data_IF_381173733113
#
_entry.id   IF_381173733113
#
_cell.length_a   1.000
_cell.length_b   1.000
_cell.length_c   1.000
_cell.angle_alpha   90.00
_cell.angle_beta   90.00
_cell.angle_gamma   90.00
#
_symmetry.space_group_name_H-M   'P 1'
#
loop_
_entity.id
_entity.type
_entity.pdbx_description
1 polymer ?
#
# COMPACT_ATOMS: atom_id res chain seq x y z
N UNK A 1 -36.52 19.81 80.11
CA UNK A 1 -36.43 19.62 78.79
C UNK A 1 -35.69 18.43 78.38
N UNK A 2 -36.03 17.13 78.11
CA UNK A 2 -34.76 16.50 77.44
C UNK A 2 -35.55 15.92 75.94
N UNK A 3 -35.01 16.25 74.74
CA UNK A 3 -35.32 16.23 73.75
C UNK A 3 -34.98 14.87 73.15
N UNK A 4 -35.27 13.27 73.59
CA UNK A 4 -34.35 12.29 73.04
C UNK A 4 -34.17 12.28 71.66
N UNK A 5 -33.06 11.83 70.98
CA UNK A 5 -32.29 11.60 69.41
C UNK A 5 -32.39 10.00 68.92
N UNK A 6 -33.54 9.80 68.30
CA UNK A 6 -33.51 8.34 67.73
C UNK A 6 -32.71 8.13 67.07
N UNK A 7 -31.79 7.12 67.18
CA UNK A 7 -30.81 6.67 65.59
C UNK A 7 -31.61 5.69 65.38
N UNK A 8 -31.73 6.07 63.91
CA UNK A 8 -32.21 4.94 62.91
C UNK A 8 -31.21 3.82 62.49
N UNK A 9 -31.28 2.75 63.31
CA UNK A 9 -30.34 1.49 62.16
C UNK A 9 -31.07 0.94 60.81
N UNK A 10 -30.19 1.42 60.04
CA UNK A 10 -30.43 0.92 58.71
C UNK A 10 -30.13 -0.66 58.50
N UNK A 11 -30.77 -1.08 58.33
CA UNK A 11 -30.63 -2.58 58.14
C UNK A 11 -29.17 -2.83 56.34
N UNK A 12 -28.68 -3.42 57.06
CA UNK A 12 -28.11 -3.75 55.57
C UNK A 12 -28.45 -5.04 55.09
N UNK A 13 -28.85 -5.06 54.09
CA UNK A 13 -29.07 -6.55 53.24
C UNK A 13 -28.16 -6.51 52.54
N UNK A 14 -27.33 -8.31 52.80
CA UNK A 14 -26.51 -8.66 52.21
C UNK A 14 -26.90 -9.46 50.87
N UNK A 15 -26.35 -9.07 49.95
CA UNK A 15 -27.27 -10.05 48.54
C UNK A 15 -26.22 -10.93 48.77
N UNK A 16 -26.59 -12.38 48.99
CA UNK A 16 -25.93 -13.43 48.17
C UNK A 16 -24.61 -13.15 46.64
N UNK A 17 -23.65 -13.14 46.72
CA UNK A 17 -22.91 -13.34 45.52
C UNK A 17 -22.85 -14.37 44.93
N UNK A 18 -23.88 -14.68 44.21
CA UNK A 18 -23.78 -16.32 43.17
C UNK A 18 -22.28 -16.06 42.59
N UNK A 19 -21.68 -17.08 42.18
CA UNK A 19 -20.27 -17.47 41.66
C UNK A 19 -20.50 -18.10 40.58
N UNK A 20 -21.12 -17.85 39.62
CA UNK A 20 -21.40 -18.67 38.41
C UNK A 20 -20.06 -19.21 37.80
N UNK A 21 -19.69 -20.17 38.16
CA UNK A 21 -18.27 -20.74 37.73
C UNK A 21 -18.43 -21.60 36.51
N UNK A 22 -17.67 -20.33 35.26
CA UNK A 22 -17.73 -20.74 33.81
C UNK A 22 -16.51 -21.77 33.69
N UNK A 23 -17.65 -23.13 33.12
CA UNK A 23 -16.48 -24.09 32.95
C UNK A 23 -16.41 -23.75 31.07
N UNK A 24 -14.83 -23.30 30.89
CA UNK A 24 -14.65 -23.02 29.30
C UNK A 24 -14.06 -24.42 29.13
N UNK A 25 -14.74 -25.45 28.25
CA UNK A 25 -14.21 -26.17 27.22
C UNK A 25 -13.60 -26.41 26.39
N UNK A 26 -11.95 -26.02 27.02
CA UNK A 26 -10.79 -26.11 26.07
C UNK A 26 -11.00 -27.02 24.86
N UNK A 27 -11.43 -26.78 23.42
CA UNK A 27 -11.37 -27.82 22.48
C UNK A 27 -10.39 -27.79 22.10
N UNK A 28 -8.85 -28.78 22.52
CA UNK A 28 -8.24 -28.72 21.76
C UNK A 28 -8.59 -29.19 20.25
N UNK A 29 -8.44 -28.46 19.48
CA UNK A 29 -7.95 -29.13 17.81
C UNK A 29 -6.69 -29.43 17.54
N UNK A 30 -6.46 -30.95 17.65
CA UNK A 30 -5.55 -31.57 16.76
C UNK A 30 -5.66 -31.08 15.65
N UNK A 31 -4.67 -30.06 15.18
CA UNK A 31 -4.74 -29.87 13.99
C UNK A 31 -3.72 -30.90 13.19
N UNK A 32 -4.40 -32.63 12.39
CA UNK A 32 -4.11 -33.43 12.16
C UNK A 32 -3.00 -32.71 10.28
N UNK A 33 -1.81 -33.28 11.17
CA UNK A 33 -0.69 -33.07 9.99
C UNK A 33 -1.07 -34.09 8.31
N UNK A 34 -1.98 -33.75 7.94
CA UNK A 34 -2.05 -34.74 6.68
C UNK A 34 -0.45 -33.91 5.74
N UNK A 35 0.06 -34.44 6.00
CA UNK A 35 0.97 -34.37 4.75
C UNK A 35 0.76 -35.19 3.49
N UNK A 36 -0.21 -34.66 2.41
CA UNK A 36 -0.38 -35.06 1.53
C UNK A 36 -0.91 -33.83 0.51
N UNK A 37 -0.38 -33.03 -0.04
CA UNK A 37 -0.25 -32.70 -1.45
C UNK A 37 0.20 -31.87 -1.81
N UNK A 38 1.08 -32.57 -2.83
CA UNK A 38 2.10 -31.97 -3.74
C UNK A 38 1.79 -30.75 -4.35
N UNK A 39 1.41 -29.56 -4.00
CA UNK A 39 0.60 -28.68 -4.53
C UNK A 39 1.75 -27.64 -5.01
N UNK A 40 2.21 -27.95 -6.25
CA UNK A 40 3.36 -27.23 -6.70
C UNK A 40 2.66 -25.79 -6.99
N UNK A 41 1.78 -25.45 -6.41
CA UNK A 41 1.17 -23.88 -6.13
C UNK A 41 2.55 -23.01 -7.00
N UNK A 42 2.79 -23.29 -8.17
CA UNK A 42 3.80 -21.73 -8.68
C UNK A 42 2.80 -20.55 -8.12
N UNK A 43 3.58 -20.12 -6.99
CA UNK A 43 3.63 -18.75 -6.09
C UNK A 43 4.38 -17.88 -6.64
N UNK A 44 5.28 -17.97 -8.54
CA UNK A 44 6.00 -17.02 -8.56
C UNK A 44 5.12 -16.32 -9.29
N UNK A 45 3.56 -16.66 -9.80
CA UNK A 45 3.10 -15.72 -10.56
C UNK A 45 2.24 -14.41 -9.97
N UNK A 46 2.34 -14.07 -8.48
CA UNK A 46 0.99 -13.49 -8.11
C UNK A 46 1.72 -11.94 -8.01
N UNK A 47 2.75 -11.15 -8.65
CA UNK A 47 3.44 -9.87 -8.43
C UNK A 47 4.63 -10.48 -9.58
N UNK A 48 4.28 -9.28 -10.69
CA UNK A 48 4.59 -9.48 -11.95
C UNK A 48 5.10 -8.19 -13.09
N UNK A 49 5.75 -7.09 -12.36
CA UNK A 49 5.78 -5.77 -12.64
C UNK A 49 6.61 -6.03 -14.43
N UNK A 50 5.69 -4.63 -15.34
CA UNK A 50 6.03 -4.94 -16.62
C UNK A 50 7.71 -3.89 -16.69
N UNK A 51 8.66 -5.04 -17.90
CA UNK A 51 9.76 -4.29 -17.59
C UNK A 51 9.62 -3.13 -18.74
N UNK A 52 11.06 -2.46 -18.01
CA UNK A 52 10.84 -1.08 -19.02
C UNK A 52 12.12 -0.53 -19.34
N UNK A 53 12.75 0.12 -20.16
CA UNK A 53 14.09 0.40 -20.53
C UNK A 53 14.35 2.01 -19.63
N UNK A 54 15.86 2.25 -18.96
CA UNK A 54 16.14 3.08 -18.65
C UNK A 54 15.90 4.38 -19.39
N UNK A 55 15.15 4.47 -20.30
CA UNK A 55 14.88 5.27 -21.32
C UNK A 55 13.65 4.64 -22.18
N UNK A 56 12.56 5.37 -21.68
CA UNK A 56 11.73 4.57 -22.71
C UNK A 56 10.27 5.61 -22.72
N UNK A 57 9.35 5.36 -23.62
CA UNK A 57 8.11 5.80 -23.05
C UNK A 57 6.83 5.11 -23.91
N UNK A 58 6.06 4.83 -23.19
CA UNK A 58 4.91 3.88 -23.20
C UNK A 58 3.64 4.27 -23.21
N UNK A 59 2.45 3.89 -23.80
CA UNK A 59 1.34 4.37 -23.78
C UNK A 59 0.48 2.83 -23.35
N UNK A 60 -0.53 3.19 -22.27
CA UNK A 60 -0.95 1.89 -21.49
C UNK A 60 -2.11 2.35 -20.93
N UNK A 61 -3.17 1.48 -20.17
CA UNK A 61 -4.00 2.20 -19.23
C UNK A 61 -4.29 1.40 -18.11
N UNK A 62 -4.86 2.12 -17.28
CA UNK A 62 -4.53 1.60 -15.80
C UNK A 62 -6.26 0.94 -15.76
N UNK A 63 -6.71 0.28 -15.13
CA UNK A 63 -7.88 -0.73 -15.15
C UNK A 63 -8.20 -1.16 -13.60
N UNK A 64 -9.52 -1.27 -13.49
CA UNK A 64 -9.79 -2.15 -12.16
C UNK A 64 -9.24 -3.36 -11.43
N UNK A 65 -8.92 -4.09 -12.60
CA UNK A 65 -8.12 -5.64 -12.15
C UNK A 65 -6.56 -5.17 -12.05
N UNK A 66 -6.00 -4.16 -11.82
CA UNK A 66 -4.68 -3.54 -11.42
C UNK A 66 -4.70 -4.14 -9.99
N UNK A 67 -3.39 -3.57 -9.52
CA UNK A 67 -2.74 -3.72 -8.35
C UNK A 67 -3.65 -3.05 -7.59
N UNK A 68 -4.77 -3.45 -6.13
CA UNK A 68 -5.55 -2.67 -5.61
C UNK A 68 -4.66 -1.98 -4.31
N UNK A 69 -4.56 -0.74 -4.35
CA UNK A 69 -3.66 0.40 -3.68
C UNK A 69 -3.86 0.19 -2.26
N UNK A 70 -5.23 -0.40 -1.16
CA UNK A 70 -5.99 -0.40 0.05
C UNK A 70 -6.05 0.41 0.26
N UNK A 71 -5.87 2.05 -0.19
CA UNK A 71 -6.41 3.45 0.12
C UNK A 71 -7.66 3.69 -0.93
N UNK A 72 -8.09 3.34 -1.56
CA UNK A 72 -8.85 2.83 -2.96
C UNK A 72 -7.44 3.22 -4.21
N UNK A 73 -8.70 2.99 -5.32
CA UNK A 73 -8.21 2.67 -6.52
C UNK A 73 -6.99 2.01 -6.82
N UNK A 74 -6.18 2.23 -8.02
CA UNK A 74 -5.61 0.70 -8.91
C UNK A 74 -4.27 1.55 -9.20
N UNK A 75 -3.18 0.49 -8.95
CA UNK A 75 -1.41 0.58 -9.35
C UNK A 75 -1.71 -0.54 -10.54
N UNK A 76 -0.37 0.01 -11.01
CA UNK A 76 0.30 -0.46 -12.07
C UNK A 76 1.76 -0.45 -12.15
N UNK A 77 2.43 -1.23 -12.14
CA UNK A 77 4.03 -1.19 -11.90
C UNK A 77 4.60 -1.62 -12.36
N UNK A 78 5.72 -1.01 -13.17
CA UNK A 78 7.26 -1.52 -14.29
C UNK A 78 8.48 -0.97 -13.28
N UNK A 79 9.01 -2.18 -13.82
CA UNK A 79 10.71 -2.56 -13.51
C UNK A 79 11.27 -1.71 -14.24
N UNK A 80 12.19 -1.29 -13.96
CA UNK A 80 13.87 -0.79 -14.52
C UNK A 80 14.88 -0.78 -13.71
N UNK A 81 16.00 -1.64 -14.54
CA UNK A 81 17.18 -1.19 -13.48
C UNK A 81 18.03 -0.07 -13.99
N UNK A 82 18.47 0.17 -12.89
CA UNK A 82 19.38 1.76 -12.77
C UNK A 82 20.52 1.66 -12.13
N UNK A 83 21.35 2.36 -12.09
CA UNK A 83 22.71 2.32 -11.73
C UNK A 83 22.81 3.39 -10.49
N UNK A 84 23.34 3.18 -9.48
CA UNK A 84 24.00 4.36 -8.54
C UNK A 84 24.67 5.51 -9.38
N UNK A 85 24.26 7.09 -9.18
CA UNK A 85 24.53 7.94 -10.08
C UNK A 85 23.23 8.62 -11.11
N UNK A 86 22.64 7.80 -11.59
CA UNK A 86 22.05 8.13 -12.70
C UNK A 86 20.98 9.06 -11.97
N UNK A 87 20.64 9.88 -12.70
CA UNK A 87 19.72 11.01 -12.79
C UNK A 87 18.41 10.82 -13.60
N UNK A 88 17.42 10.34 -13.01
CA UNK A 88 15.81 10.33 -13.75
C UNK A 88 15.14 11.37 -13.99
N UNK A 89 14.16 11.95 -15.45
CA UNK A 89 13.22 12.62 -15.02
C UNK A 89 11.85 11.26 -15.21
N UNK A 90 10.81 11.19 -14.88
CA UNK A 90 9.62 10.45 -15.27
C UNK A 90 8.66 11.27 -15.26
N UNK A 91 8.11 11.35 -16.36
CA UNK A 91 6.76 11.91 -16.81
C UNK A 91 5.59 10.75 -16.71
N UNK A 92 3.98 11.48 -16.28
CA UNK A 92 3.34 10.51 -16.68
C UNK A 92 2.17 11.18 -16.60
N UNK A 93 1.39 11.41 -17.58
CA UNK A 93 0.05 12.27 -17.93
C UNK A 93 -0.85 10.88 -18.29
N UNK A 94 -2.16 11.85 -18.16
CA UNK A 94 -3.39 11.22 -18.43
C UNK A 94 -4.40 12.74 -18.58
N UNK A 95 -5.55 12.24 -19.29
CA UNK A 95 -6.51 12.81 -19.91
C UNK A 95 -8.04 11.92 -18.82
N UNK A 96 -7.59 11.23 -18.68
CA UNK A 96 -8.97 10.25 -17.79
C UNK A 96 -8.89 10.08 -15.80
N UNK A 97 -7.62 10.35 -15.40
CA UNK A 97 -7.04 10.88 -13.91
C UNK A 97 -6.22 11.11 -13.89
N UNK A 98 -6.15 11.93 -12.42
CA UNK A 98 -5.18 12.63 -11.65
C UNK A 98 -3.92 12.15 -11.41
N UNK A 99 -2.70 12.15 -12.03
CA UNK A 99 -2.02 10.89 -11.98
C UNK A 99 -1.16 11.02 -10.53
N UNK A 100 -0.08 9.94 -10.52
CA UNK A 100 0.41 10.04 -9.28
C UNK A 100 1.97 8.96 -9.48
N UNK A 101 3.06 8.94 -9.47
CA UNK A 101 4.15 8.36 -9.55
C UNK A 101 4.90 8.16 -8.33
N UNK A 102 4.84 7.25 -8.01
CA UNK A 102 5.64 6.65 -6.90
C UNK A 102 7.15 5.85 -7.53
N UNK A 103 8.40 6.17 -7.62
CA UNK A 103 9.52 5.64 -7.71
C UNK A 103 9.86 4.86 -6.07
N UNK A 104 9.92 3.08 -6.27
CA UNK A 104 10.62 2.13 -5.44
C UNK A 104 11.52 1.84 -5.45
N UNK A 105 11.97 1.74 -4.54
CA UNK A 105 13.50 0.89 -4.42
C UNK A 105 13.93 -0.70 -4.64
N UNK A 106 15.29 -0.98 -4.43
CA UNK A 106 15.40 -2.75 -4.91
C UNK A 106 14.21 -2.97 -3.23
N UNK A 107 14.53 -2.59 -2.36
CA UNK A 107 14.04 -3.16 -0.87
C UNK A 107 12.79 -2.36 -0.86
N UNK A 108 11.91 -2.37 -1.46
CA UNK A 108 10.60 -1.89 -1.60
C UNK A 108 10.33 -0.47 -1.30
N UNK A 109 10.61 0.24 -0.42
CA UNK A 109 11.45 1.74 0.35
C UNK A 109 10.82 2.74 -0.86
N UNK A 110 10.02 3.75 -0.56
CA UNK A 110 9.72 4.73 -1.59
C UNK A 110 10.77 5.46 -1.53
N UNK A 111 11.22 5.76 -2.58
CA UNK A 111 12.31 6.55 -2.73
C UNK A 111 12.17 8.04 -3.67
N UNK A 112 11.32 7.97 -4.03
CA UNK A 112 10.32 9.46 -3.90
C UNK A 112 9.10 9.34 -5.28
N UNK A 113 8.19 10.21 -4.77
CA UNK A 113 6.46 10.41 -5.43
C UNK A 113 6.67 11.78 -5.32
N UNK A 114 5.63 11.71 -6.67
CA UNK A 114 5.12 13.49 -6.90
C UNK A 114 3.56 13.34 -7.74
N UNK A 115 2.93 13.99 -7.33
CA UNK A 115 1.46 13.84 -7.92
C UNK A 115 1.55 14.87 -9.15
N UNK A 116 2.07 15.68 -8.84
CA UNK A 116 2.16 17.75 -10.01
C UNK A 116 3.45 17.27 -10.70
N UNK A 117 2.56 18.61 -12.05
CA UNK A 117 3.97 18.56 -12.80
C UNK A 117 3.81 20.27 -12.91
N UNK A 118 5.10 20.83 -13.62
CA UNK A 118 5.22 22.17 -13.63
C UNK A 118 3.66 22.68 -14.48
N UNK A 119 3.04 22.44 -15.26
CA UNK A 119 2.26 22.80 -16.23
C UNK A 119 1.29 23.02 -15.37
N UNK A 120 0.74 22.99 -14.02
CA UNK A 120 -0.57 23.09 -13.24
C UNK A 120 -1.70 21.92 -14.00
N UNK A 121 -1.65 20.87 -14.21
CA UNK A 121 -2.34 19.96 -14.78
C UNK A 121 -2.37 19.14 -13.98
N UNK A 122 -3.30 17.81 -13.81
CA UNK A 122 -3.26 16.60 -13.48
C UNK A 122 -2.42 15.95 -13.60
N UNK A 123 -0.69 16.07 -14.44
CA UNK A 123 -0.15 15.31 -14.46
C UNK A 123 1.23 15.16 -13.64
N UNK A 124 1.90 14.38 -13.87
CA UNK A 124 2.76 14.02 -12.62
C UNK A 124 4.24 14.34 -13.07
N UNK A 125 5.33 15.08 -12.76
CA UNK A 125 6.60 14.87 -12.60
C UNK A 125 7.35 14.75 -11.72
N UNK A 126 8.22 13.60 -11.66
CA UNK A 126 8.98 13.52 -11.05
C UNK A 126 10.40 13.40 -11.30
N UNK A 127 11.37 14.17 -11.06
CA UNK A 127 13.18 14.35 -10.80
C UNK A 127 13.66 13.15 -9.31
N UNK A 128 14.61 12.83 -9.48
CA UNK A 128 15.10 12.14 -8.43
C UNK A 128 17.11 11.39 -9.26
N UNK A 129 17.72 11.57 -8.19
CA UNK A 129 19.19 10.60 -8.40
C UNK A 129 19.10 9.40 -7.80
N UNK A 130 19.42 8.45 -8.30
CA UNK A 130 19.67 7.14 -8.05
C UNK A 130 20.98 6.96 -6.97
N UNK A 131 21.10 6.10 -6.26
CA UNK A 131 21.70 6.61 -5.25
C UNK A 131 22.46 5.14 -4.52
N UNK A 132 21.71 4.02 -5.30
CA UNK A 132 22.15 2.72 -5.27
C UNK A 132 21.92 1.85 -6.55
N UNK A 133 22.57 0.82 -7.13
CA UNK A 133 22.42 0.28 -8.09
C UNK A 133 21.01 -1.17 -7.89
N UNK A 134 20.22 -1.06 -8.53
CA UNK A 134 19.18 -2.08 -8.49
C UNK A 134 18.15 -1.98 -9.35
N UNK A 135 16.74 -2.94 -9.04
CA UNK A 135 15.81 -2.58 -10.11
C UNK A 135 14.78 -2.27 -9.27
N UNK A 136 13.86 -1.27 -9.67
CA UNK A 136 13.50 -0.35 -9.06
C UNK A 136 12.05 -0.29 -9.94
N UNK A 137 10.97 -0.05 -9.52
CA UNK A 137 9.72 -0.23 -9.56
C UNK A 137 9.55 1.74 -9.67
N UNK A 138 8.65 1.52 -10.80
CA UNK A 138 8.25 3.16 -11.70
C UNK A 138 6.58 2.61 -11.19
N UNK A 139 5.55 2.56 -10.86
CA UNK A 139 4.35 2.39 -10.14
C UNK A 139 3.46 4.15 -10.56
N UNK A 140 2.68 3.57 -11.24
CA UNK A 140 1.65 4.50 -12.19
C UNK A 140 0.33 4.21 -10.97
N UNK A 141 -0.18 5.34 -10.65
CA UNK A 141 -1.52 5.22 -9.41
C UNK A 141 -2.94 6.31 -10.19
N UNK A 142 -3.72 6.33 -10.12
CA UNK A 142 -4.43 7.78 -9.58
C UNK A 142 -4.50 8.51 -8.18
N UNK A 143 -4.82 9.81 -8.19
CA UNK A 143 -5.01 10.24 -6.91
C UNK A 143 -6.45 10.27 -6.72
N UNK A 144 -6.80 9.82 -5.81
CA UNK A 144 -8.05 9.67 -5.78
C UNK A 144 -8.74 7.66 -5.49
N UNK A 145 -9.27 7.84 -5.23
CA UNK A 145 -9.97 6.58 -5.13
C UNK A 145 -10.43 5.40 -6.25
N UNK A 146 -11.10 6.16 -7.61
CA UNK A 146 -11.48 5.59 -8.72
C UNK A 146 -10.68 5.86 -10.23
N UNK A 147 -9.64 6.81 -10.15
CA UNK A 147 -9.19 6.84 -11.10
C UNK A 147 -8.65 5.44 -12.45
N UNK A 148 -9.05 5.58 -13.93
CA UNK A 148 -8.83 4.21 -14.38
C UNK A 148 -8.81 4.87 -15.88
N UNK A 149 -7.65 4.44 -16.56
CA UNK A 149 -7.75 4.52 -18.36
C UNK A 149 -6.28 5.03 -18.49
N UNK A 150 -6.55 5.50 -19.73
CA UNK A 150 -5.26 5.66 -20.52
C UNK A 150 -4.02 6.35 -20.26
N UNK A 151 -2.60 6.71 -19.87
CA UNK A 151 -1.99 7.09 -19.70
C UNK A 151 -0.71 6.89 -20.57
N UNK A 152 0.58 7.95 -20.74
CA UNK A 152 1.89 7.79 -21.21
C UNK A 152 2.62 7.76 -20.01
N UNK A 153 3.47 7.04 -19.84
CA UNK A 153 4.39 7.03 -18.96
C UNK A 153 5.73 7.36 -19.94
N UNK A 154 6.36 8.24 -19.43
CA UNK A 154 8.18 8.36 -20.00
C UNK A 154 9.58 8.30 -19.04
N UNK A 155 10.02 7.38 -19.19
CA UNK A 155 10.95 7.10 -17.93
C UNK A 155 12.87 7.73 -19.14
N UNK A 156 12.97 8.97 -18.69
CA UNK A 156 14.21 9.39 -19.01
C UNK A 156 15.37 9.40 -18.15
N UNK A 157 16.56 8.87 -18.56
CA UNK A 157 18.07 8.98 -17.91
C UNK A 157 18.85 10.46 -18.59
N UNK A 158 18.70 11.32 -17.69
CA UNK A 158 19.46 12.74 -17.78
C UNK A 158 21.46 12.46 -18.10
N UNK A 159 21.47 13.06 -18.86
CA UNK A 159 22.72 13.66 -18.94
C UNK A 159 23.37 14.96 -18.95
N UNK A 160 24.46 14.91 -18.06
CA UNK A 160 25.12 16.01 -18.28
C UNK A 160 24.87 16.56 -19.75
N UNK A 161 25.15 17.70 -19.57
CA UNK A 161 25.33 18.73 -20.84
C UNK A 161 26.70 18.91 -21.50
N UNK A 162 27.70 18.58 -22.22
CA UNK A 162 28.94 18.83 -22.19
C UNK A 162 29.35 20.50 -22.72
#
# INVERSE_FOLDING_TARGET
MNKGFAVGLKKIIIFPVSILTILISINTVFAQNTNNANTNTNTNNLYKPIPLNSSSEIADTLTATDIPTGQGGFARDYTVKLNKGDNLAIDLSSENFDTIITLLGPDGSTVAENDDGPDGTSNSLLFTRITETGNYIVRVRSFGETGVGNFKLKVTKLQAVK
#
